data_IF_319097741544
#
_entry.id   IF_319097741544
#
_cell.length_a   1.000
_cell.length_b   1.000
_cell.length_c   1.000
_cell.angle_alpha   90.00
_cell.angle_beta   90.00
_cell.angle_gamma   90.00
#
_symmetry.space_group_name_H-M   'P 1'
#
loop_
_entity.id
_entity.type
_entity.pdbx_description
1 polymer ?
#
# COMPACT_ATOMS: atom_id res chain seq x y z
N UNK A 1 0.48 17.08 -43.91
CA UNK A 1 0.80 17.33 -42.23
C UNK A 1 0.54 16.25 -41.41
N UNK A 2 0.86 15.31 -40.80
CA UNK A 2 -0.10 14.37 -39.92
C UNK A 2 0.78 14.71 -38.53
N UNK A 3 -0.06 15.59 -37.80
CA UNK A 3 0.63 15.86 -36.41
C UNK A 3 0.67 14.67 -35.62
N UNK A 4 1.49 14.19 -35.03
CA UNK A 4 1.76 12.43 -33.97
C UNK A 4 0.49 12.76 -33.18
N UNK A 5 -0.25 11.58 -32.95
CA UNK A 5 -1.03 11.30 -32.17
C UNK A 5 -0.53 11.63 -31.02
N UNK A 6 0.33 11.66 -30.21
CA UNK A 6 1.28 12.00 -29.11
C UNK A 6 1.35 13.56 -28.94
N UNK A 7 1.45 14.51 -30.02
CA UNK A 7 1.16 16.29 -29.80
C UNK A 7 -0.14 16.47 -29.74
N UNK A 8 -1.16 15.52 -29.96
CA UNK A 8 -3.00 16.01 -29.91
C UNK A 8 -3.06 15.78 -28.41
N UNK A 9 -2.95 14.21 -28.05
CA UNK A 9 -2.75 13.99 -26.52
C UNK A 9 -2.42 14.85 -25.47
N UNK A 10 -0.47 15.50 -25.87
CA UNK A 10 -0.03 16.61 -25.02
C UNK A 10 -0.82 17.81 -24.98
N UNK A 11 -1.56 18.13 -26.13
CA UNK A 11 -2.30 19.65 -26.56
C UNK A 11 -3.48 19.50 -25.85
N UNK A 12 -4.11 18.34 -26.07
CA UNK A 12 -5.80 17.90 -24.73
C UNK A 12 -5.25 17.73 -23.25
N UNK A 13 -4.30 17.29 -22.94
CA UNK A 13 -3.70 17.58 -21.84
C UNK A 13 -3.60 18.76 -20.81
N UNK A 14 -2.91 19.67 -22.02
CA UNK A 14 -2.23 21.27 -21.41
C UNK A 14 -3.75 21.42 -21.29
N UNK A 15 -4.32 21.33 -22.57
CA UNK A 15 -5.84 22.52 -22.42
C UNK A 15 -7.00 22.14 -21.81
N UNK A 16 -7.23 21.14 -21.38
CA UNK A 16 -7.78 20.24 -19.79
C UNK A 16 -7.19 21.08 -18.43
N UNK A 17 -5.58 20.90 -18.38
CA UNK A 17 -4.39 21.82 -17.13
C UNK A 17 -4.86 23.40 -17.28
N UNK A 18 -5.10 23.62 -18.16
CA UNK A 18 -5.55 25.45 -18.18
C UNK A 18 -7.07 25.68 -17.93
N UNK A 19 -8.17 24.54 -17.80
CA UNK A 19 -9.39 24.95 -17.71
C UNK A 19 -9.99 25.05 -16.20
N UNK A 20 -8.55 23.91 -15.14
CA UNK A 20 -8.82 23.43 -14.05
C UNK A 20 -8.34 24.56 -12.78
N UNK A 21 -7.68 25.70 -13.39
CA UNK A 21 -6.86 26.70 -13.27
C UNK A 21 -7.26 27.26 -11.73
N UNK A 22 -9.15 26.82 -11.45
CA UNK A 22 -10.03 28.20 -11.06
C UNK A 22 -9.82 27.05 -9.49
N UNK A 23 -9.62 26.32 -9.26
CA UNK A 23 -9.82 25.43 -7.60
C UNK A 23 -8.65 25.88 -6.92
N UNK A 24 -9.38 26.79 -6.13
CA UNK A 24 -7.99 27.73 -4.90
C UNK A 24 -8.10 26.88 -4.09
N UNK A 25 -8.50 25.71 -3.30
CA UNK A 25 -8.72 25.35 -1.98
C UNK A 25 -9.43 23.49 -2.00
N UNK A 26 -8.31 23.27 -1.24
CA UNK A 26 -8.71 21.81 -0.68
C UNK A 26 -10.13 21.17 -0.80
N UNK A 27 -11.32 22.16 -0.53
CA UNK A 27 -12.53 21.69 0.18
C UNK A 27 -13.47 21.63 -1.45
N UNK A 28 -12.66 22.53 -2.06
CA UNK A 28 -13.31 22.78 -3.92
C UNK A 28 -12.50 21.79 -4.40
N UNK A 29 -11.91 20.87 -3.90
CA UNK A 29 -11.68 19.48 -4.92
C UNK A 29 -12.63 18.58 -5.36
N UNK A 30 -13.01 17.47 -6.17
CA UNK A 30 -14.29 17.15 -6.48
C UNK A 30 -14.16 15.79 -5.10
N UNK A 31 -13.15 15.84 -4.69
CA UNK A 31 -12.73 14.55 -3.90
C UNK A 31 -12.84 14.54 -1.89
N UNK A 32 -13.29 15.71 -2.23
CA UNK A 32 -13.56 16.43 -0.81
C UNK A 32 -15.23 15.69 -0.43
N UNK A 33 -15.11 15.58 0.96
CA UNK A 33 -16.01 14.75 1.89
C UNK A 33 -16.48 13.47 0.66
N UNK A 34 -16.00 12.89 -0.30
CA UNK A 34 -16.61 12.01 -1.25
C UNK A 34 -16.36 10.83 -0.76
N UNK A 35 -16.97 9.65 -0.75
CA UNK A 35 -16.64 8.43 -0.50
C UNK A 35 -16.07 7.71 -1.91
N UNK A 36 -14.38 6.97 -1.79
CA UNK A 36 -13.86 7.08 -3.48
C UNK A 36 -13.75 5.59 -3.56
N UNK A 37 -13.86 4.76 -4.36
CA UNK A 37 -13.31 3.24 -4.76
C UNK A 37 -12.13 3.40 -5.77
N UNK A 38 -10.77 3.19 -5.31
CA UNK A 38 -10.04 2.91 -6.16
C UNK A 38 -9.96 2.02 -7.23
N UNK A 39 -9.47 1.47 -8.41
CA UNK A 39 -9.57 0.44 -8.92
C UNK A 39 -8.53 0.57 -9.71
N UNK A 40 -7.01 -0.01 -9.58
CA UNK A 40 -6.21 -0.11 -10.35
C UNK A 40 -4.81 -0.95 -10.68
N UNK A 41 -4.16 -1.12 -11.32
CA UNK A 41 -2.74 -1.99 -11.22
C UNK A 41 -1.44 -1.54 -10.61
N UNK A 42 -1.23 -2.70 -9.21
CA UNK A 42 0.17 -2.83 -8.71
C UNK A 42 0.91 -3.52 -9.26
N UNK A 43 2.61 -3.05 -9.55
CA UNK A 43 3.80 -3.81 -9.29
C UNK A 43 4.39 -4.14 -7.77
N UNK A 44 4.03 -5.28 -7.63
CA UNK A 44 4.29 -5.80 -6.27
C UNK A 44 6.31 -6.12 -6.20
N UNK A 45 6.81 -5.37 -5.35
CA UNK A 45 8.23 -6.53 -4.77
C UNK A 45 8.31 -6.65 -3.26
N UNK A 46 8.95 -7.62 -3.34
CA UNK A 46 8.78 -8.33 -1.33
C UNK A 46 10.49 -8.65 -1.65
N UNK A 47 10.96 -7.68 -0.50
CA UNK A 47 12.03 -8.28 -0.26
C UNK A 47 12.60 -8.68 1.26
N UNK A 48 13.60 -8.68 2.09
CA UNK A 48 14.54 -8.85 2.84
C UNK A 48 15.56 -7.77 2.84
N UNK A 49 15.55 -6.44 3.54
CA UNK A 49 17.06 -6.09 3.53
C UNK A 49 18.03 -6.12 4.03
N UNK A 50 18.08 -7.43 4.94
CA UNK A 50 19.45 -7.82 5.09
C UNK A 50 20.02 -8.62 4.69
N UNK A 51 19.26 -9.53 3.51
CA UNK A 51 19.87 -10.15 2.80
C UNK A 51 19.55 -10.40 1.07
N UNK A 52 19.26 -8.63 0.65
CA UNK A 52 19.44 -8.54 -0.44
C UNK A 52 20.09 -8.66 -1.83
N UNK A 53 21.07 -9.37 -1.60
CA UNK A 53 22.10 -9.55 -2.61
C UNK A 53 21.85 -11.05 -2.62
N UNK A 54 21.08 -11.79 -1.81
CA UNK A 54 21.36 -13.35 -1.88
C UNK A 54 19.65 -13.69 -2.17
N UNK A 55 18.58 -12.97 -2.07
CA UNK A 55 17.40 -12.86 -2.27
C UNK A 55 16.62 -12.99 -3.58
N UNK A 56 16.10 -14.08 -3.71
CA UNK A 56 15.32 -13.63 -5.49
C UNK A 56 13.86 -13.15 -4.69
N UNK A 57 14.04 -11.94 -5.25
CA UNK A 57 12.52 -11.04 -4.90
C UNK A 57 11.44 -11.53 -5.62
N UNK A 58 10.28 -11.49 -4.69
CA UNK A 58 9.29 -11.58 -5.87
C UNK A 58 8.90 -10.57 -6.05
N UNK A 59 8.39 -10.73 -7.39
CA UNK A 59 7.80 -9.40 -8.11
C UNK A 59 6.33 -9.86 -8.88
N UNK A 60 5.10 -9.52 -8.88
CA UNK A 60 4.33 -9.75 -9.42
C UNK A 60 3.74 -8.42 -9.71
N UNK A 61 2.61 -8.90 -10.56
CA UNK A 61 1.50 -7.88 -10.72
C UNK A 61 0.08 -8.09 -10.78
N UNK A 62 -0.51 -7.31 -10.19
CA UNK A 62 -2.27 -7.39 -9.42
C UNK A 62 -3.29 -6.62 -9.35
N UNK A 63 -4.09 -6.54 -9.46
CA UNK A 63 -5.05 -5.82 -9.66
C UNK A 63 -4.99 -5.13 -8.01
N UNK A 64 -5.45 -3.74 -7.93
CA UNK A 64 -5.36 -3.51 -6.51
C UNK A 64 -6.95 -2.82 -6.14
N UNK A 65 -6.97 -2.96 -5.62
CA UNK A 65 -9.00 -2.02 -4.85
C UNK A 65 -8.41 -1.13 -3.42
N UNK A 66 -8.92 -0.31 -3.25
CA UNK A 66 -8.98 0.71 -2.44
C UNK A 66 -10.42 1.52 -2.31
N UNK A 67 -10.14 1.75 -0.96
CA UNK A 67 -11.67 2.67 -0.38
C UNK A 67 -11.10 3.87 0.52
N UNK A 68 -11.57 4.81 -0.06
CA UNK A 68 -11.17 6.26 0.56
C UNK A 68 -12.52 7.05 0.93
N UNK A 69 -12.10 7.99 1.98
CA UNK A 69 -13.00 8.98 2.38
C UNK A 69 -12.00 10.50 2.74
N UNK A 70 -11.67 11.43 1.75
CA UNK A 70 -11.04 12.66 2.39
C UNK A 70 -11.89 13.68 2.72
N UNK A 71 -11.74 13.97 4.20
CA UNK A 71 -12.42 15.29 4.68
C UNK A 71 -11.28 16.39 5.17
N UNK A 72 -11.62 17.52 4.42
CA UNK A 72 -10.79 18.70 4.60
C UNK A 72 -11.13 19.47 5.30
N UNK A 73 -12.34 19.66 6.18
CA UNK A 73 -12.79 19.98 7.24
C UNK A 73 -12.32 19.94 8.44
N UNK A 74 -11.40 20.95 9.38
CA UNK A 74 -11.31 20.76 10.40
C UNK A 74 -12.14 20.07 11.85
N UNK A 75 -12.01 18.77 12.07
CA UNK A 75 -12.68 17.56 13.13
C UNK A 75 -13.13 17.45 12.05
N UNK A 76 -13.08 17.21 10.51
CA UNK A 76 -13.63 16.18 9.04
C UNK A 76 -13.11 14.76 9.74
N UNK A 77 -13.45 13.84 9.17
CA UNK A 77 -13.32 12.39 9.19
C UNK A 77 -12.39 11.89 7.73
N UNK A 78 -11.95 11.47 8.09
CA UNK A 78 -10.45 10.67 6.99
C UNK A 78 -10.67 9.10 7.14
N UNK A 79 -10.82 8.72 6.48
CA UNK A 79 -10.50 6.66 6.22
C UNK A 79 -9.66 6.25 4.75
N UNK A 80 -9.24 5.25 5.26
CA UNK A 80 -8.90 4.88 3.98
C UNK A 80 -8.64 2.90 4.38
N UNK A 81 -9.02 2.14 3.28
CA UNK A 81 -9.08 0.81 3.39
C UNK A 81 -8.54 0.11 2.02
N UNK A 82 -7.68 -0.28 2.33
CA UNK A 82 -6.64 -1.23 1.19
C UNK A 82 -6.61 -2.48 1.54
N UNK A 83 -7.24 -3.18 -0.16
CA UNK A 83 -7.38 -4.48 0.22
C UNK A 83 -6.54 -5.06 -0.64
N UNK A 84 -5.84 -5.92 -0.19
CA UNK A 84 -4.43 -6.25 -1.00
C UNK A 84 -4.94 -8.10 -1.12
N UNK A 85 -5.37 -8.52 -0.73
CA UNK A 85 -5.92 -9.96 -0.58
C UNK A 85 -6.50 -10.10 -2.23
N UNK A 86 -7.45 -9.58 -2.35
CA UNK A 86 -7.94 -9.74 -4.15
C UNK A 86 -6.73 -10.02 -5.18
N UNK A 87 -5.69 -9.05 -4.82
CA UNK A 87 -4.55 -8.93 -5.88
C UNK A 87 -3.62 -10.19 -5.92
N UNK A 88 -3.37 -9.96 -4.16
CA UNK A 88 -2.34 -11.67 -4.30
C UNK A 88 -3.04 -12.40 -4.49
N UNK A 89 -4.48 -12.87 -4.69
CA UNK A 89 -5.19 -14.47 -4.51
C UNK A 89 -5.05 -14.15 -6.41
N UNK A 90 -5.28 -13.11 -7.13
CA UNK A 90 -5.07 -13.38 -8.86
C UNK A 90 -3.54 -13.62 -9.16
N UNK A 91 -2.46 -13.11 -8.25
CA UNK A 91 -1.28 -13.11 -8.61
C UNK A 91 -1.22 -14.71 -8.75
N UNK A 92 -1.21 -14.84 -7.57
CA UNK A 92 -1.22 -16.51 -7.21
C UNK A 92 -1.93 -17.40 -8.48
N UNK A 93 -3.30 -16.98 -8.67
CA UNK A 93 -3.88 -17.88 -9.61
C UNK A 93 -3.22 -17.71 -11.02
N UNK A 94 -2.80 -16.99 -11.22
CA UNK A 94 -2.12 -17.09 -12.73
C UNK A 94 -0.63 -17.23 -12.98
N UNK A 95 0.01 -17.26 -11.71
CA UNK A 95 1.06 -17.64 -11.59
C UNK A 95 0.87 -19.59 -11.54
N UNK A 96 -0.28 -19.80 -11.32
CA UNK A 96 -0.38 -21.37 -10.87
C UNK A 96 -0.73 -22.28 -12.86
N UNK A 97 -2.04 -21.16 -13.12
CA UNK A 97 -1.64 -21.10 -14.32
C UNK A 97 -0.86 -21.29 -15.67
N UNK A 98 0.41 -20.61 -15.06
CA UNK A 98 1.61 -20.64 -15.87
C UNK A 98 2.93 -21.86 -15.51
N UNK A 99 1.85 -22.20 -14.25
CA UNK A 99 2.98 -23.60 -13.86
C UNK A 99 4.76 -22.73 -13.21
N UNK A 100 3.97 -21.55 -13.14
CA UNK A 100 5.56 -20.89 -12.44
C UNK A 100 4.99 -20.89 -10.81
N UNK A 101 3.61 -21.35 -10.63
CA UNK A 101 3.48 -21.84 -8.66
C UNK A 101 3.82 -23.04 -8.37
N UNK A 102 5.58 -23.23 -7.75
CA UNK A 102 6.06 -24.33 -7.27
C UNK A 102 6.00 -23.73 -6.12
N UNK A 103 5.45 -24.39 -5.47
CA UNK A 103 5.51 -24.22 -3.69
C UNK A 103 6.75 -24.55 -3.55
N UNK A 104 7.63 -25.13 -4.51
CA UNK A 104 9.15 -25.59 -3.97
C UNK A 104 10.23 -24.39 -4.41
N UNK A 105 9.81 -22.96 -4.74
CA UNK A 105 9.97 -21.84 -5.08
C UNK A 105 9.95 -20.84 -3.22
N UNK A 106 10.03 -22.32 -2.35
CA UNK A 106 10.81 -21.20 -1.13
C UNK A 106 12.15 -21.40 -1.76
N UNK A 107 12.54 -20.19 -2.14
CA UNK A 107 13.93 -20.10 -2.60
C UNK A 107 14.58 -19.34 -1.13
N UNK A 108 15.92 -19.80 -0.87
CA UNK A 108 16.41 -19.38 0.47
C UNK A 108 16.42 -17.68 0.45
N UNK A 109 15.70 -17.77 1.64
CA UNK A 109 15.60 -15.84 1.70
C UNK A 109 14.31 -15.47 1.24
N UNK A 110 13.57 -15.79 0.87
CA UNK A 110 12.13 -15.53 0.56
C UNK A 110 11.65 -15.20 1.28
N UNK A 111 10.61 -13.45 1.57
CA UNK A 111 10.34 -13.27 1.94
C UNK A 111 8.41 -12.69 1.50
N UNK A 112 8.00 -12.84 2.22
CA UNK A 112 6.26 -12.41 2.05
C UNK A 112 5.72 -11.84 3.60
N UNK A 113 5.06 -10.50 2.94
CA UNK A 113 3.95 -10.12 3.66
C UNK A 113 2.89 -9.57 2.90
N UNK A 114 1.82 -10.53 3.31
CA UNK A 114 0.76 -10.02 2.66
C UNK A 114 -0.43 -10.02 3.92
N UNK A 115 -2.12 -8.87 3.42
CA UNK A 115 -3.07 -8.99 4.11
C UNK A 115 -3.86 -9.74 3.52
N UNK A 116 -4.98 -10.57 4.43
CA UNK A 116 -6.59 -10.73 4.48
C UNK A 116 -7.53 -9.55 4.12
N UNK A 117 -7.06 -9.05 6.02
CA UNK A 117 -8.55 -8.31 5.65
C UNK A 117 -7.92 -6.73 4.82
N UNK A 118 -7.42 -6.57 5.30
CA UNK A 118 -5.97 -5.19 4.42
C UNK A 118 -5.73 -4.17 5.62
N UNK A 119 -6.08 -3.16 5.15
CA UNK A 119 -5.09 -1.75 5.86
C UNK A 119 -5.82 -1.19 5.99
N UNK A 120 -6.76 -0.48 7.15
CA UNK A 120 -7.38 0.58 7.38
C UNK A 120 -6.74 1.87 8.29
N UNK A 121 -6.99 2.88 7.86
CA UNK A 121 -6.80 4.13 8.18
C UNK A 121 -7.47 5.13 8.18
N UNK A 122 -7.57 5.59 9.91
CA UNK A 122 -8.93 6.28 9.98
C UNK A 122 -8.33 7.63 10.89
N UNK A 123 -8.77 8.96 10.50
CA UNK A 123 -8.20 10.29 10.89
C UNK A 123 -9.14 11.39 11.17
N UNK A 124 -8.72 11.93 12.18
CA UNK A 124 -9.30 13.12 12.42
C UNK A 124 -8.96 14.67 12.14
N UNK A 125 -9.27 15.37 10.92
CA UNK A 125 -8.36 16.55 10.80
C UNK A 125 -7.99 17.69 11.92
N UNK A 126 -7.00 17.61 12.13
CA UNK A 126 -6.28 18.52 13.28
C UNK A 126 -6.00 19.73 12.22
N UNK A 127 -5.80 20.03 11.14
CA UNK A 127 -4.87 21.13 10.43
C UNK A 127 -5.66 21.28 8.98
N UNK A 128 -6.14 22.36 8.98
CA UNK A 128 -7.10 22.36 7.48
C UNK A 128 -6.68 23.74 7.19
N UNK A 129 -6.33 24.31 5.74
CA UNK A 129 -6.21 25.44 5.00
C UNK A 129 -5.92 25.33 3.66
N UNK A 130 -6.32 26.45 3.05
CA UNK A 130 -6.55 26.26 1.68
C UNK A 130 -5.46 24.98 0.78
N UNK A 131 -4.49 24.68 1.31
CA UNK A 131 -3.83 23.77 0.59
C UNK A 131 -3.05 22.26 1.28
N UNK A 132 -3.43 22.65 2.24
CA UNK A 132 -3.06 21.50 3.25
C UNK A 132 -4.10 21.10 4.39
N UNK A 133 -3.92 19.29 4.55
CA UNK A 133 -4.48 18.89 5.46
C UNK A 133 -3.83 18.19 6.19
N UNK A 134 -4.12 17.87 7.19
CA UNK A 134 -3.30 17.44 8.35
C UNK A 134 -4.23 16.40 8.81
N UNK A 135 -4.80 15.14 8.98
CA UNK A 135 -5.22 14.32 10.21
C UNK A 135 -4.25 13.22 10.93
N UNK A 136 -4.70 13.13 11.92
CA UNK A 136 -4.50 12.20 12.82
C UNK A 136 -5.63 11.08 13.27
N UNK A 137 -4.77 10.04 13.52
CA UNK A 137 -5.78 8.94 14.07
C UNK A 137 -5.38 7.35 14.01
N UNK A 138 -5.46 6.49 13.59
CA UNK A 138 -5.50 5.00 14.27
C UNK A 138 -5.66 4.21 12.66
N UNK A 139 -4.59 3.03 13.02
CA UNK A 139 -4.18 2.01 12.08
C UNK A 139 -4.73 0.95 12.44
N UNK A 140 -5.64 0.20 11.87
CA UNK A 140 -5.88 -1.54 12.15
C UNK A 140 -5.45 -2.10 10.70
N UNK A 141 -4.79 -3.40 10.68
CA UNK A 141 -4.34 -3.82 9.72
C UNK A 141 -4.26 -5.27 10.30
N UNK A 142 -4.08 -6.32 9.18
CA UNK A 142 -3.47 -7.82 9.53
C UNK A 142 -1.88 -7.86 8.37
N UNK A 143 -1.70 -8.60 9.06
CA UNK A 143 -0.11 -8.73 8.32
C UNK A 143 -0.07 -10.61 8.68
N UNK A 144 0.24 -11.00 7.57
CA UNK A 144 0.60 -12.44 7.58
C UNK A 144 2.21 -12.36 6.62
N UNK A 145 3.35 -12.59 8.07
CA UNK A 145 4.86 -12.63 7.58
C UNK A 145 5.25 -13.72 7.56
N UNK A 146 5.87 -14.03 6.71
CA UNK A 146 7.23 -15.42 7.17
C UNK A 146 8.23 -14.99 6.06
N UNK A 147 9.62 -15.65 6.91
CA UNK A 147 10.65 -15.81 6.08
C UNK A 147 11.35 -17.00 6.15
N UNK A 148 11.81 -17.62 4.56
CA UNK A 148 12.54 -18.71 5.07
C UNK A 148 13.98 -18.67 5.38
N UNK A 149 14.52 -19.33 6.06
CA UNK A 149 16.56 -19.42 6.28
C UNK A 149 16.42 -19.96 5.21
N UNK A 150 17.82 -19.68 4.54
CA UNK A 150 17.81 -20.38 3.20
C UNK A 150 18.94 -22.20 3.79
N UNK A 151 18.65 -22.82 3.54
CA UNK A 151 19.26 -23.86 3.47
C UNK A 151 19.05 -25.17 1.99
N UNK A 152 20.15 -25.99 1.59
CA UNK A 152 20.07 -26.90 0.66
C UNK A 152 18.57 -27.53 0.09
N UNK A 153 17.83 -27.29 -0.49
CA UNK A 153 16.65 -27.55 -1.68
C UNK A 153 15.57 -28.67 -1.31
N UNK A 154 16.20 -29.20 -0.01
CA UNK A 154 15.58 -30.80 0.28
C UNK A 154 14.38 -30.52 1.97
N UNK A 155 14.67 -29.40 2.69
CA UNK A 155 13.44 -29.68 4.01
C UNK A 155 12.90 -28.05 4.14
N UNK A 156 11.50 -28.84 3.84
CA UNK A 156 10.58 -27.70 3.80
C UNK A 156 10.47 -26.87 5.13
N UNK A 157 11.00 -27.15 6.31
CA UNK A 157 10.71 -26.71 7.80
C UNK A 157 11.42 -25.87 7.98
N UNK A 158 12.07 -24.49 7.74
CA UNK A 158 13.07 -23.84 8.00
C UNK A 158 12.15 -22.02 7.31
N UNK A 159 10.94 -21.90 8.27
CA UNK A 159 10.71 -20.77 8.67
C UNK A 159 11.22 -20.00 10.11
N UNK A 160 11.70 -18.58 9.80
CA UNK A 160 12.18 -18.33 10.96
C UNK A 160 10.95 -17.09 11.66
N UNK A 161 11.48 -16.75 12.74
CA UNK A 161 11.27 -16.23 13.75
C UNK A 161 11.02 -14.31 13.14
N UNK A 162 10.14 -13.39 13.42
CA UNK A 162 8.93 -13.62 13.31
C UNK A 162 8.09 -14.41 12.27
N UNK A 163 7.10 -15.34 12.33
CA UNK A 163 6.21 -15.85 11.29
C UNK A 163 4.71 -15.67 11.64
N UNK A 164 3.94 -15.68 10.95
CA UNK A 164 2.87 -15.98 11.62
C UNK A 164 1.95 -15.03 10.92
N UNK A 165 0.31 -15.30 11.12
CA UNK A 165 -0.35 -13.92 11.26
C UNK A 165 -0.98 -13.00 12.08
N UNK A 166 -0.87 -11.81 12.18
CA UNK A 166 -0.74 -10.69 12.99
C UNK A 166 -2.38 -10.10 12.56
N UNK A 167 -2.51 -9.54 13.96
CA UNK A 167 -2.94 -8.39 13.88
C UNK A 167 -2.60 -7.34 14.40
N UNK A 168 -2.81 -5.73 13.77
CA UNK A 168 -1.76 -4.67 13.69
C UNK A 168 -2.58 -3.60 14.07
N UNK A 169 -2.09 -2.99 15.61
CA UNK A 169 -3.14 -2.07 15.22
C UNK A 169 -1.56 -0.77 15.94
N UNK A 170 -2.35 0.71 15.89
CA UNK A 170 -1.28 2.17 16.25
C UNK A 170 -1.36 2.87 15.68
N UNK A 171 -0.81 4.09 15.78
CA UNK A 171 -1.04 5.44 15.24
C UNK A 171 -1.29 5.84 13.69
N UNK A 172 -2.18 6.07 12.75
CA UNK A 172 -1.69 6.89 11.64
C UNK A 172 -1.67 8.15 11.75
N UNK A 173 -1.50 8.37 10.92
CA UNK A 173 -1.66 9.99 9.97
C UNK A 173 -1.88 10.39 8.78
N UNK A 174 -2.38 10.70 8.32
CA UNK A 174 -2.61 11.35 6.62
C UNK A 174 -2.62 12.45 6.50
N UNK A 175 -1.71 12.97 5.08
CA UNK A 175 -1.34 14.49 4.75
C UNK A 175 -2.28 14.54 3.23
N UNK A 176 -2.81 15.65 2.92
CA UNK A 176 -3.08 15.96 1.66
C UNK A 176 -2.34 17.48 1.25
N UNK A 177 -2.00 17.37 0.31
CA UNK A 177 -1.31 18.20 -0.08
C UNK A 177 -1.47 18.64 -1.71
N UNK A 178 -2.37 20.11 -1.95
CA UNK A 178 -2.43 20.82 -3.29
C UNK A 178 -1.23 20.91 -3.73
N UNK A 179 -0.60 20.29 -5.04
CA UNK A 179 0.54 21.17 -5.76
C UNK A 179 -0.01 22.05 -6.86
N UNK A 180 0.46 23.66 -5.84
CA UNK A 180 0.11 24.75 -6.27
C UNK A 180 -1.42 24.99 -7.29
N UNK A 181 -1.29 25.50 -8.58
CA UNK A 181 -2.25 25.32 -9.41
C UNK A 181 -2.81 24.01 -9.96
N UNK A 182 -1.95 22.98 -10.06
CA UNK A 182 -1.75 22.05 -10.90
C UNK A 182 -3.31 21.06 -10.12
N UNK A 183 -3.71 20.69 -11.41
CA UNK A 183 -4.89 19.61 -10.75
C UNK A 183 -4.18 18.38 -10.18
N UNK A 184 -3.58 18.69 -9.11
CA UNK A 184 -2.87 17.46 -8.91
C UNK A 184 -3.23 17.42 -7.25
N UNK A 185 -3.37 16.36 -6.35
CA UNK A 185 -3.05 15.99 -4.83
C UNK A 185 -2.37 15.24 -4.55
N UNK A 186 -1.20 16.04 -3.82
CA UNK A 186 -0.45 15.00 -3.41
C UNK A 186 -0.85 14.42 -1.67
N UNK A 187 -1.39 13.30 -1.86
CA UNK A 187 -1.73 12.50 -0.87
C UNK A 187 -0.70 11.41 -0.07
N UNK A 188 -0.55 11.33 1.45
CA UNK A 188 0.40 10.78 2.06
C UNK A 188 -0.28 9.91 3.27
N UNK A 189 0.07 8.20 3.68
CA UNK A 189 -0.55 8.04 4.59
C UNK A 189 0.76 7.33 5.54
N UNK A 190 0.67 8.01 6.82
CA UNK A 190 1.55 6.73 7.41
C UNK A 190 1.27 6.05 8.95
N UNK A 191 1.54 4.87 9.11
CA UNK A 191 0.76 4.04 10.06
C UNK A 191 2.02 3.44 10.82
N UNK A 192 2.20 3.24 12.45
CA UNK A 192 3.19 2.43 12.91
C UNK A 192 2.01 1.44 13.62
N UNK A 193 2.26 -0.01 13.23
CA UNK A 193 1.27 -0.83 14.05
C UNK A 193 2.10 -1.77 14.69
N UNK A 194 1.84 -1.86 16.56
CA UNK A 194 2.06 -3.26 16.90
C UNK A 194 1.27 -4.19 16.74
N UNK A 195 1.97 -5.43 16.25
CA UNK A 195 1.32 -6.51 15.69
C UNK A 195 1.23 -7.20 17.23
N UNK A 196 -0.24 -8.40 16.83
CA UNK A 196 -0.56 -9.03 17.93
C UNK A 196 -0.69 -10.48 17.15
N UNK A 197 -0.05 -12.00 17.59
CA UNK A 197 0.07 -13.16 16.55
C UNK A 197 -1.03 -13.66 16.76
N UNK A 198 -2.18 -13.76 16.37
CA UNK A 198 -3.23 -14.08 16.11
C UNK A 198 -3.34 -15.90 15.36
N UNK A 199 -2.36 -16.40 15.16
CA UNK A 199 -2.21 -17.65 14.11
C UNK A 199 -0.80 -17.77 13.60
N UNK A 200 -0.18 -19.08 13.36
CA UNK A 200 1.01 -19.36 13.14
C UNK A 200 0.95 -19.88 12.06
N UNK A 201 2.05 -19.65 10.98
CA UNK A 201 1.74 -20.21 9.51
C UNK A 201 2.80 -21.52 9.66
N UNK A 202 3.16 -21.59 10.74
CA UNK A 202 4.26 -23.00 10.63
C UNK A 202 4.14 -23.73 12.38
N UNK A 203 4.03 -24.96 12.76
CA UNK A 203 4.24 -25.60 13.51
C UNK A 203 5.66 -25.03 14.95
N UNK A 204 6.10 -24.48 14.19
CA UNK A 204 7.82 -24.34 14.37
C UNK A 204 8.29 -23.03 14.79
N UNK A 205 7.72 -22.21 14.42
CA UNK A 205 7.27 -21.12 15.31
C UNK A 205 7.73 -20.62 16.30
N UNK A 206 8.16 -19.97 17.65
CA UNK A 206 8.40 -19.92 18.51
C UNK A 206 7.35 -18.83 19.18
N UNK A 207 6.56 -19.41 20.33
CA UNK A 207 5.44 -19.00 20.74
C UNK A 207 6.13 -17.56 21.57
N UNK A 208 6.89 -17.53 22.02
CA UNK A 208 7.48 -16.68 23.12
C UNK A 208 8.60 -15.36 22.57
N UNK A 209 8.57 -15.54 21.47
CA UNK A 209 9.39 -14.52 20.37
C UNK A 209 8.25 -13.26 20.21
N UNK A 210 9.50 -11.84 20.55
CA UNK A 210 8.77 -11.07 20.39
C UNK A 210 8.01 -10.70 19.28
N UNK A 211 6.39 -10.11 19.44
CA UNK A 211 6.12 -9.72 18.37
C UNK A 211 6.49 -8.38 17.78
N UNK A 212 6.56 -8.21 16.11
CA UNK A 212 6.96 -7.41 15.29
C UNK A 212 6.33 -5.82 15.49
N UNK A 213 7.20 -4.86 14.97
CA UNK A 213 6.45 -3.81 14.65
C UNK A 213 6.56 -3.54 13.24
N UNK A 214 5.35 -2.91 12.65
CA UNK A 214 5.00 -2.80 11.05
C UNK A 214 4.81 -1.42 10.71
N UNK A 215 5.60 -0.96 9.87
CA UNK A 215 5.59 0.62 9.52
C UNK A 215 4.70 0.40 8.03
N UNK A 216 3.99 1.29 7.55
CA UNK A 216 2.83 1.04 6.66
C UNK A 216 3.04 2.55 6.08
N UNK A 217 3.39 2.88 4.54
CA UNK A 217 3.59 4.07 4.57
C UNK A 217 3.05 4.18 2.88
N UNK A 218 1.96 5.33 2.58
CA UNK A 218 1.32 5.63 0.92
C UNK A 218 1.87 6.76 0.83
N UNK A 219 2.25 6.86 -0.52
CA UNK A 219 2.40 8.45 -1.07
C UNK A 219 1.13 8.41 -2.47
N UNK A 220 0.75 8.89 -2.80
CA UNK A 220 -0.20 9.24 -3.90
C UNK A 220 0.07 10.29 -4.20
N UNK A 221 -0.32 10.37 -5.99
CA UNK A 221 -0.83 11.40 -6.58
C UNK A 221 -1.55 11.37 -6.95
N UNK A 222 -3.04 12.38 -6.99
CA UNK A 222 -4.21 12.02 -7.05
C UNK A 222 -4.58 13.58 -8.49
N UNK A 223 -5.18 13.25 -9.49
CA UNK A 223 -5.44 13.99 -10.30
C UNK A 223 -7.21 14.11 -10.06
N UNK A 224 -7.24 15.75 -10.57
CA UNK A 224 -9.06 16.08 -10.83
C UNK A 224 -9.34 15.59 -11.57
N UNK A 225 -8.80 14.41 -12.56
CA UNK A 225 -9.61 13.63 -13.83
C UNK A 225 -9.09 12.31 -13.14
N UNK A 226 -9.28 11.90 -11.92
CA UNK A 226 -9.40 10.65 -11.16
C UNK A 226 -8.43 10.04 -11.28
N UNK A 227 -7.88 10.16 -11.97
CA UNK A 227 -6.23 9.13 -12.47
C UNK A 227 -5.41 9.26 -11.09
N UNK A 228 -4.92 8.15 -10.47
CA UNK A 228 -3.71 8.55 -9.62
C UNK A 228 -2.94 7.81 -9.73
N UNK A 229 -1.72 7.89 -9.32
CA UNK A 229 -0.15 6.95 -8.80
C UNK A 229 0.29 7.01 -7.90
N UNK A 230 1.14 6.41 -7.11
CA UNK A 230 1.39 6.13 -5.65
C UNK A 230 2.33 4.72 -5.63
N UNK A 231 3.17 4.88 -4.41
CA UNK A 231 3.99 4.11 -4.11
C UNK A 231 3.62 3.74 -2.44
N UNK A 232 3.84 2.42 -2.06
CA UNK A 232 3.63 1.62 -0.75
C UNK A 232 4.64 1.28 -0.25
N UNK A 233 4.87 1.62 1.19
CA UNK A 233 6.07 0.50 1.65
C UNK A 233 5.24 0.28 2.56
N UNK A 234 5.83 -1.35 2.93
CA UNK A 234 5.69 -1.88 4.59
C UNK A 234 6.76 -2.27 5.07
N UNK A 235 7.06 -2.31 5.82
CA UNK A 235 8.76 -2.80 6.86
C UNK A 235 8.15 -3.47 8.24
N UNK A 236 8.38 -4.45 8.25
CA UNK A 236 8.63 -5.49 9.45
C UNK A 236 9.77 -4.56 10.61
N UNK A 237 9.49 -4.37 11.82
CA UNK A 237 10.61 -4.28 12.40
C UNK A 237 10.43 -5.07 13.29
N UNK A 238 11.55 -6.26 13.27
CA UNK A 238 11.95 -7.16 13.81
C UNK A 238 12.27 -6.89 15.67
N UNK A 239 12.09 -7.19 16.82
CA UNK A 239 12.36 -7.17 17.76
C UNK A 239 13.02 -8.06 18.67
N UNK A 240 13.59 -9.19 17.95
CA UNK A 240 14.12 -10.45 18.77
C UNK A 240 15.14 -10.63 17.83
N UNK A 241 16.01 -11.99 17.70
CA UNK A 241 17.45 -12.00 17.94
C UNK A 241 17.71 -12.43 15.82
N UNK A 242 16.68 -12.67 15.57
CA UNK A 242 16.62 -12.93 13.71
C UNK A 242 17.28 -11.93 13.09
N UNK A 243 18.12 -11.87 12.78
CA UNK A 243 18.02 -10.64 11.38
C UNK A 243 17.34 -10.24 10.28
N UNK A 244 16.21 -10.56 10.67
CA UNK A 244 15.02 -10.42 9.24
C UNK A 244 14.13 -8.92 8.99
N UNK A 245 14.36 -8.30 8.21
CA UNK A 245 13.57 -7.28 7.36
C UNK A 245 12.59 -7.12 6.72
N UNK A 246 11.73 -8.26 6.61
CA UNK A 246 10.73 -8.02 5.49
C UNK A 246 9.94 -7.18 5.00
N UNK A 247 10.19 -6.73 3.72
CA UNK A 247 9.43 -5.31 3.25
C UNK A 247 8.49 -5.79 1.87
N UNK A 248 7.56 -4.85 1.95
CA UNK A 248 6.87 -4.94 0.64
C UNK A 248 6.74 -3.40 0.08
N UNK A 249 7.27 -3.44 -1.33
CA UNK A 249 7.40 -2.05 -1.53
C UNK A 249 6.03 -1.79 -3.21
N UNK A 250 5.23 -1.57 -3.89
CA UNK A 250 4.49 -1.35 -4.43
C UNK A 250 4.47 -0.08 -5.41
N UNK A 251 4.33 -0.40 -6.76
CA UNK A 251 3.94 0.67 -7.24
C UNK A 251 2.55 1.14 -8.21
N UNK A 252 1.37 1.39 -8.08
CA UNK A 252 0.31 1.87 -8.25
C UNK A 252 0.16 2.41 -8.96
N UNK A 253 -0.84 2.16 -10.34
CA UNK A 253 -1.63 3.15 -11.23
C UNK A 253 -3.23 2.71 -11.58
N UNK A 254 -4.20 3.73 -11.11
CA UNK A 254 -5.35 3.51 -11.53
C UNK A 254 -6.34 4.51 -11.66
N UNK A 255 -7.48 4.24 -11.52
CA UNK A 255 -9.10 5.74 -11.39
C UNK A 255 -9.18 5.36 -10.82
N UNK A 256 -10.19 6.50 -9.77
CA UNK A 256 -10.91 6.80 -8.28
C UNK A 256 -12.39 7.46 -9.20
N UNK A 257 -13.36 6.04 -8.64
CA UNK A 257 -15.04 6.53 -8.67
C UNK A 257 -14.91 6.97 -7.18
N UNK A 258 -15.70 7.91 -7.52
CA UNK A 258 -16.82 8.79 -6.74
C UNK A 258 -18.12 8.79 -6.00
N UNK A 259 -18.79 8.96 -5.15
CA UNK A 259 -19.54 9.08 -4.68
C UNK A 259 -20.65 9.82 -5.46
N UNK A 260 -21.62 9.96 -6.26
CA UNK A 260 -22.49 10.62 -6.67
C UNK A 260 -23.44 11.95 -5.85
N UNK A 261 -23.84 12.85 -6.03
CA UNK A 261 -24.22 13.69 -5.13
C UNK A 261 -25.79 13.03 -4.83
#
# INVERSE_FOLDING_TARGET
MKIPLISFLLVALLLTFQVHAQITTLQDLPVHNKRQIGVGLRVTFLNNAERSGEQIGRSYVAPEFDFFRSNFEKGGWNRSHRVKLFGDFFAMCIQMLRGEFDWAYQEDFTTEVNTFLGWHNWGVTAVSTDKLNVAAGFHLGDYMYYYYGGGKKKEPDFVLNPAGYYMGAGPAFIVDYRLGSLPLLLHYEGAAAYGFRVGDVSGQVKTEYADPFFLNNLLEIRSDFKLYAGFEYVTLINRGDVSNRGQRFEIKLGYRFYEKD
#
